data_IF_230154191897
#
_entry.id   IF_230154191897
#
_cell.length_a   1.000
_cell.length_b   1.000
_cell.length_c   1.000
_cell.angle_alpha   90.00
_cell.angle_beta   90.00
_cell.angle_gamma   90.00
#
_symmetry.space_group_name_H-M   'P 1'
#
loop_
_entity.id
_entity.type
_entity.pdbx_description
1 polymer ?
#
# COMPACT_ATOMS: atom_id res chain seq x y z
N UNK A 1 -8.00 -24.46 -19.65
CA UNK A 1 -8.22 -22.69 -19.28
C UNK A 1 -7.84 -23.14 -18.06
N UNK A 2 -6.34 -22.80 -18.08
CA UNK A 2 -5.75 -22.23 -16.73
C UNK A 2 -5.00 -20.88 -16.71
N UNK A 3 -5.90 -20.30 -16.83
CA UNK A 3 -5.57 -18.79 -17.02
C UNK A 3 -6.14 -18.24 -15.44
N UNK A 4 -5.02 -18.59 -14.64
CA UNK A 4 -5.50 -17.90 -13.18
C UNK A 4 -4.61 -16.63 -13.46
N UNK A 5 -4.98 -15.23 -14.03
CA UNK A 5 -4.17 -13.93 -14.00
C UNK A 5 -3.26 -14.42 -12.43
N UNK A 6 -1.87 -14.26 -12.36
CA UNK A 6 -1.07 -13.93 -11.19
C UNK A 6 -1.47 -12.46 -10.50
N UNK A 7 -2.29 -13.01 -9.54
CA UNK A 7 -2.47 -11.65 -8.72
C UNK A 7 -1.83 -10.74 -8.36
N UNK A 8 -2.33 -9.50 -7.11
CA UNK A 8 -1.16 -8.29 -7.49
C UNK A 8 0.04 -9.28 -6.41
N UNK A 9 1.40 -8.43 -6.97
CA UNK A 9 2.78 -8.57 -6.62
C UNK A 9 2.63 -8.02 -5.03
N UNK A 10 3.35 -8.41 -4.08
CA UNK A 10 3.69 -7.83 -2.56
C UNK A 10 4.43 -6.76 -2.74
N UNK A 11 3.25 -5.35 -2.20
CA UNK A 11 4.38 -4.13 -2.16
C UNK A 11 4.83 -4.04 -0.43
N UNK A 12 5.88 -3.79 -0.40
CA UNK A 12 6.75 -3.06 0.70
C UNK A 12 6.50 -2.14 1.48
N UNK A 13 6.02 -2.19 2.82
CA UNK A 13 5.78 -1.04 3.36
C UNK A 13 7.36 -0.73 4.58
N UNK A 14 7.22 0.57 5.22
CA UNK A 14 8.19 0.46 6.33
C UNK A 14 7.42 1.80 6.77
N UNK A 15 7.61 1.99 7.71
CA UNK A 15 7.09 3.37 9.15
C UNK A 15 8.35 4.06 9.70
N UNK A 16 7.94 5.53 9.09
CA UNK A 16 8.59 6.62 9.62
C UNK A 16 8.11 7.67 9.95
N UNK A 17 8.74 8.23 10.87
CA UNK A 17 8.27 9.48 12.46
C UNK A 17 6.71 9.79 11.52
N UNK A 18 6.45 10.27 9.97
CA UNK A 18 5.11 10.88 9.96
C UNK A 18 4.77 10.35 8.98
N UNK A 19 5.10 9.20 8.24
CA UNK A 19 4.69 8.85 7.22
C UNK A 19 5.24 7.75 7.09
N UNK A 20 3.79 6.19 6.24
CA UNK A 20 4.40 5.19 5.43
C UNK A 20 4.81 5.17 4.58
N UNK A 21 6.14 4.37 3.92
CA UNK A 21 6.49 4.62 2.74
C UNK A 21 6.30 3.09 2.22
N UNK A 22 5.72 3.28 0.99
CA UNK A 22 5.46 2.47 -0.08
C UNK A 22 6.54 2.39 -1.08
N UNK A 23 6.95 1.07 -1.71
CA UNK A 23 7.85 0.74 -2.29
C UNK A 23 7.85 -0.92 -2.63
N UNK A 24 8.03 -0.79 -3.91
CA UNK A 24 7.64 -2.58 -4.80
C UNK A 24 8.75 -3.41 -4.59
N UNK A 25 10.18 -3.25 -4.77
CA UNK A 25 11.48 -3.87 -4.05
C UNK A 25 11.64 -5.26 -4.97
N UNK A 26 11.37 -4.50 -6.41
CA UNK A 26 10.99 -5.61 -7.50
C UNK A 26 11.19 -4.76 -9.01
N UNK A 27 12.55 -4.56 -9.13
CA UNK A 27 13.23 -3.65 -10.30
C UNK A 27 12.64 -4.40 -11.41
N UNK A 28 12.02 -5.76 -11.94
CA UNK A 28 12.37 -6.53 -12.98
C UNK A 28 10.56 -6.21 -13.17
N UNK A 29 9.70 -5.94 -12.05
CA UNK A 29 8.12 -6.21 -12.76
C UNK A 29 7.68 -4.35 -12.54
N UNK A 30 8.30 -3.52 -11.62
CA UNK A 30 8.07 -2.30 -11.39
C UNK A 30 8.48 -1.40 -13.05
N UNK A 31 7.65 -1.00 -13.81
CA UNK A 31 7.83 -0.58 -15.17
C UNK A 31 6.55 0.74 -15.06
N UNK A 32 6.98 1.87 -15.57
CA UNK A 32 5.73 2.78 -16.19
C UNK A 32 4.88 2.21 -17.17
N UNK A 33 3.60 2.64 -16.84
CA UNK A 33 2.67 2.59 -17.82
C UNK A 33 2.80 2.88 -19.22
N UNK A 34 1.70 3.10 -20.06
CA UNK A 34 2.19 3.84 -21.06
C UNK A 34 2.17 5.18 -20.93
N UNK A 35 1.74 5.78 -20.18
CA UNK A 35 1.39 7.41 -19.66
C UNK A 35 2.36 7.89 -19.01
N UNK A 36 3.09 7.01 -18.49
CA UNK A 36 4.89 7.18 -17.45
C UNK A 36 3.75 7.94 -15.52
N UNK A 37 2.41 7.09 -15.97
CA UNK A 37 1.89 7.68 -14.25
C UNK A 37 2.02 6.42 -13.56
N UNK A 38 1.40 6.46 -12.49
CA UNK A 38 1.12 5.82 -11.71
C UNK A 38 0.24 6.21 -10.08
N UNK A 39 -0.60 5.21 -10.40
CA UNK A 39 -1.61 5.48 -8.67
C UNK A 39 -0.93 4.85 -7.53
N UNK A 40 -1.00 5.43 -6.52
CA UNK A 40 -1.46 4.70 -4.81
C UNK A 40 -2.82 5.31 -4.26
N UNK A 41 -3.54 4.14 -4.00
CA UNK A 41 -4.45 4.27 -2.81
C UNK A 41 -4.44 3.61 -2.19
N UNK A 42 -5.29 3.98 -0.91
CA UNK A 42 -5.53 2.96 -0.06
C UNK A 42 -7.08 3.22 0.58
N UNK A 43 -7.54 2.18 0.87
CA UNK A 43 -8.53 1.99 2.10
C UNK A 43 -8.95 1.05 3.08
N UNK A 44 -10.33 0.96 3.64
CA UNK A 44 -10.17 0.75 4.98
C UNK A 44 -10.92 -0.72 4.24
N UNK A 45 -10.30 -1.95 5.12
CA UNK A 45 -10.60 -3.03 5.02
C UNK A 45 -12.31 -3.02 5.44
N UNK A 46 -13.03 -3.40 4.32
CA UNK A 46 -14.96 -3.36 4.95
C UNK A 46 -15.38 -4.18 4.01
N UNK A 47 -15.65 -5.66 4.52
CA UNK A 47 -16.25 -6.74 4.06
C UNK A 47 -17.42 -6.29 3.58
N UNK A 48 -18.63 -5.47 3.96
CA UNK A 48 -19.71 -5.22 3.70
C UNK A 48 -20.20 -4.35 2.68
N UNK A 49 -19.13 -3.24 2.82
CA UNK A 49 -19.59 -1.90 1.82
C UNK A 49 -19.13 -2.02 0.76
N UNK A 50 -17.75 -3.11 0.50
CA UNK A 50 -17.05 -2.99 -0.63
C UNK A 50 -15.58 -1.69 -0.66
N UNK A 51 -15.03 -2.09 -0.98
CA UNK A 51 -13.78 -0.88 -1.21
C UNK A 51 -13.99 0.60 -1.28
N UNK A 52 -13.72 1.65 -0.89
CA UNK A 52 -13.76 2.74 -1.00
C UNK A 52 -12.24 3.29 -0.35
N UNK A 53 -11.80 4.33 -1.40
CA UNK A 53 -10.65 5.08 -1.25
C UNK A 53 -10.84 5.97 -0.38
N UNK A 54 -10.01 6.00 1.08
CA UNK A 54 -9.19 7.03 1.91
C UNK A 54 -8.47 7.96 1.73
N UNK A 55 -7.96 7.56 0.63
CA UNK A 55 -6.43 8.26 0.17
C UNK A 55 -5.84 7.92 -1.52
N UNK A 56 -5.74 8.91 -1.72
CA UNK A 56 -5.26 8.86 -3.15
C UNK A 56 -4.49 9.64 -3.48
N UNK A 57 -3.42 9.44 -4.53
CA UNK A 57 -2.79 10.26 -5.31
C UNK A 57 -1.94 9.90 -6.59
N UNK A 58 -2.48 10.51 -7.74
CA UNK A 58 -1.60 10.13 -9.17
C UNK A 58 -0.37 10.68 -9.14
N UNK A 59 0.88 10.19 -9.45
CA UNK A 59 2.09 10.37 -10.14
C UNK A 59 1.94 10.45 -11.66
N UNK A 60 2.92 11.54 -12.23
CA UNK A 60 2.93 11.80 -13.68
C UNK A 60 4.44 12.12 -13.34
N UNK A 61 4.93 11.48 -14.89
CA UNK A 61 6.89 11.30 -14.75
C UNK A 61 7.76 11.84 -13.08
N UNK A 62 7.38 10.93 -12.62
CA UNK A 62 7.82 10.41 -11.15
C UNK A 62 8.70 9.74 -10.55
N UNK A 63 10.27 9.36 -10.30
CA UNK A 63 10.64 7.98 -10.21
C UNK A 63 9.77 7.15 -9.88
N UNK A 64 10.46 6.04 -10.13
CA UNK A 64 9.61 4.92 -9.54
C UNK A 64 9.64 4.55 -8.40
N UNK A 65 9.05 3.85 -7.89
CA UNK A 65 9.19 3.66 -5.86
C UNK A 65 9.63 2.20 -5.57
N UNK A 66 11.02 1.92 -6.73
CA UNK A 66 11.42 0.56 -6.72
C UNK A 66 12.46 0.39 -5.17
N UNK A 67 13.03 1.49 -4.46
CA UNK A 67 13.56 1.22 -3.46
C UNK A 67 13.00 2.15 -2.01
N UNK A 68 13.49 1.84 -1.06
CA UNK A 68 12.80 2.92 -0.27
C UNK A 68 13.37 4.07 0.41
N UNK A 69 14.26 4.45 -0.42
CA UNK A 69 14.69 6.10 -0.85
C UNK A 69 13.75 6.80 -1.68
N UNK A 70 13.39 6.15 -2.47
CA UNK A 70 12.50 6.32 -3.87
C UNK A 70 10.93 6.51 -3.14
N UNK A 71 10.56 5.80 -2.73
CA UNK A 71 9.25 5.25 -1.71
C UNK A 71 8.45 6.24 -2.57
N UNK A 72 6.62 5.91 -2.37
CA UNK A 72 5.88 6.93 -2.43
C UNK A 72 5.69 6.72 -0.49
N UNK A 73 5.38 8.34 -0.36
CA UNK A 73 5.68 8.61 0.86
C UNK A 73 3.10 8.84 1.39
N UNK A 74 2.98 8.02 2.31
CA UNK A 74 1.50 8.02 2.46
C UNK A 74 1.67 8.79 3.92
N UNK A 75 0.58 9.80 4.18
CA UNK A 75 0.98 10.77 5.24
C UNK A 75 0.34 9.58 6.65
N UNK A 76 1.18 9.51 7.69
CA UNK A 76 0.42 8.59 8.50
C UNK A 76 -0.89 9.63 8.94
N UNK A 77 -1.08 10.45 9.15
CA UNK A 77 -2.16 11.06 9.25
C UNK A 77 -3.88 10.92 8.67
N UNK A 78 -3.35 9.80 7.38
CA UNK A 78 -4.44 9.38 6.77
C UNK A 78 -4.52 7.70 6.93
N UNK A 79 -4.04 7.08 8.47
CA UNK A 79 -4.14 5.99 8.79
C UNK A 79 -5.09 6.21 10.25
N UNK A 80 -5.74 5.40 10.73
CA UNK A 80 -6.45 5.08 11.97
C UNK A 80 -5.72 4.11 12.74
N UNK A 81 -5.80 3.92 13.75
CA UNK A 81 -4.86 3.50 14.75
C UNK A 81 -5.65 1.78 14.59
N UNK A 82 -4.86 1.01 14.91
CA UNK A 82 -5.71 -0.17 15.06
C UNK A 82 -6.44 -1.08 14.02
N UNK A 83 -6.75 -0.12 12.47
CA UNK A 83 -7.75 -0.05 11.42
C UNK A 83 -7.11 -0.83 9.98
N UNK A 84 -7.15 -1.90 9.72
CA UNK A 84 -6.53 -2.72 8.33
C UNK A 84 -7.24 -1.21 7.42
N UNK A 85 -5.73 -1.62 6.52
CA UNK A 85 -5.99 -0.66 5.19
C UNK A 85 -5.48 -1.53 4.19
N UNK A 86 -5.95 -1.27 2.92
CA UNK A 86 -5.52 -2.13 1.54
C UNK A 86 -4.78 -1.08 1.20
N UNK A 87 -3.76 -1.38 0.90
CA UNK A 87 -2.55 -0.33 0.48
C UNK A 87 -2.42 -0.83 -1.48
N UNK A 88 -2.49 -0.24 -2.74
CA UNK A 88 -2.36 -0.39 -3.36
C UNK A 88 -1.83 1.10 -4.39
N UNK A 89 -0.40 -0.14 -5.36
CA UNK A 89 0.41 1.15 -6.02
C UNK A 89 0.09 0.46 -7.73
N UNK A 90 -0.93 0.98 -8.26
CA UNK A 90 -1.00 0.51 -9.87
C UNK A 90 0.01 1.41 -10.63
N UNK A 91 0.56 0.46 -11.10
CA UNK A 91 1.78 1.01 -12.53
C UNK A 91 1.19 -0.16 -13.55
N UNK A 92 2.37 -0.48 -14.21
CA UNK A 92 1.84 -1.70 -15.41
C UNK A 92 1.54 -2.68 -15.07
N UNK A 93 2.18 -2.94 -13.53
CA UNK A 93 1.30 -4.16 -12.58
C UNK A 93 0.71 -3.49 -11.64
N UNK A 94 0.31 -4.41 -10.99
CA UNK A 94 -0.44 -3.57 -9.67
C UNK A 94 0.08 -4.37 -8.45
N UNK A 95 0.65 -3.97 -7.40
CA UNK A 95 1.00 -4.07 -6.05
C UNK A 95 0.48 -4.22 -5.26
N UNK A 96 0.05 -4.51 -4.19
CA UNK A 96 -0.65 -4.62 -2.84
C UNK A 96 -0.50 -5.21 -1.87
N UNK A 97 -0.71 -4.38 -0.16
CA UNK A 97 -0.17 -4.95 1.08
C UNK A 97 -1.55 -4.93 1.80
N UNK A 98 -1.72 -5.37 3.08
CA UNK A 98 -2.62 -5.06 3.88
C UNK A 98 -2.03 -4.78 5.51
N UNK A 99 -2.10 -3.60 6.32
CA UNK A 99 -1.28 -3.22 7.26
C UNK A 99 -2.54 -2.69 7.75
N UNK A 100 -2.26 -2.46 9.22
CA UNK A 100 -2.43 -1.54 10.22
C UNK A 100 -1.60 -0.94 11.02
N UNK A 101 -1.61 0.37 11.06
CA UNK A 101 -0.91 1.59 12.25
C UNK A 101 -1.00 0.89 13.54
N UNK A 102 -0.15 0.19 14.10
CA UNK A 102 -0.63 -0.02 16.03
C UNK A 102 0.00 1.10 16.48
N UNK A 103 -0.05 0.82 18.20
CA UNK A 103 0.50 1.40 19.21
C UNK A 103 0.97 0.65 20.09
N UNK A 104 2.13 0.66 20.15
CA UNK A 104 2.24 0.03 21.49
C UNK A 104 4.17 -0.15 22.14
N UNK A 105 3.35 0.54 23.54
CA UNK A 105 4.66 0.92 24.52
C UNK A 105 5.09 2.50 23.92
N UNK A 106 3.43 3.56 23.59
CA UNK A 106 4.06 4.90 23.19
C UNK A 106 5.31 4.24 21.80
N UNK A 107 5.27 3.58 21.08
CA UNK A 107 5.57 3.57 19.65
C UNK A 107 4.91 2.65 18.86
N UNK A 108 4.78 3.96 17.42
CA UNK A 108 4.25 3.27 16.29
C UNK A 108 5.05 1.69 15.50
N UNK A 109 4.10 0.77 15.22
CA UNK A 109 4.71 -0.05 14.57
C UNK A 109 3.76 -0.02 13.19
N UNK A 110 3.76 -1.34 12.43
CA UNK A 110 2.92 -1.76 11.04
C UNK A 110 2.98 -3.24 11.74
N UNK A 111 1.57 -3.76 11.35
CA UNK A 111 1.38 -5.07 11.68
C UNK A 111 0.53 -5.30 10.36
N UNK A 112 0.61 -7.09 10.07
CA UNK A 112 -0.45 -7.71 9.51
C UNK A 112 -1.37 -8.20 9.58
N UNK A 113 -3.11 -7.51 9.57
CA UNK A 113 -3.66 -8.19 10.31
C UNK A 113 -4.37 -9.98 9.69
N UNK A 114 -4.57 -10.40 10.57
CA UNK A 114 -5.47 -11.74 10.41
C UNK A 114 -6.27 -12.04 9.63
N UNK A 115 -6.26 -13.35 8.95
CA UNK A 115 -6.98 -13.03 7.35
C UNK A 115 -8.29 -13.00 7.63
N UNK A 116 -9.42 -12.08 7.30
CA UNK A 116 -10.54 -11.83 7.66
C UNK A 116 -10.81 -10.62 8.52
N UNK A 117 -9.71 -10.17 9.23
CA UNK A 117 -10.41 -9.28 10.25
C UNK A 117 -9.79 -7.89 9.74
N UNK A 118 -10.19 -7.21 9.93
CA UNK A 118 -10.59 -5.20 9.36
C UNK A 118 -9.67 -4.48 10.24
N UNK A 119 -9.49 -5.15 11.63
CA UNK A 119 -8.54 -4.35 13.16
C UNK A 119 -7.29 -5.21 13.20
N UNK A 120 -6.47 -4.75 13.39
CA UNK A 120 -5.00 -5.70 13.95
C UNK A 120 -5.03 -5.36 16.11
N UNK A 121 -4.86 -6.20 16.23
CA UNK A 121 -4.77 -6.56 18.30
C UNK A 121 -3.44 -6.72 18.46
#
# INVERSE_FOLDING_TARGET
>A
MNGCSQGPLPLEVTLHQDYVCAFTNNPKKTNYSFDNKFLIFMGKVDYQNGFKSSYEKEYLNAPLPIEEKDCVKIPLKAFEKNVAYDITLDIYKTFDTRICIVENNNKLEIREPEPGETTCK
#
